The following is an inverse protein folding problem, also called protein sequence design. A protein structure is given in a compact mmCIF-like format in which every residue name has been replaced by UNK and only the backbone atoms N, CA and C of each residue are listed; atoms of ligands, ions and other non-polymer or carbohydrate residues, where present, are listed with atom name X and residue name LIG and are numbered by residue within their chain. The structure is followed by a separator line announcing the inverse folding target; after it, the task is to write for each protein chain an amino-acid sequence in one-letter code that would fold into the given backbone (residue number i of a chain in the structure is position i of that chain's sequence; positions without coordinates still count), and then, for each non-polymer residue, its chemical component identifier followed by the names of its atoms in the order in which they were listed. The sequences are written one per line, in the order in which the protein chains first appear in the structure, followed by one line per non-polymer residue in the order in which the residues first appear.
data_IF_504077140677
#
_entry.id   IF_504077140677
#
_cell.length_a   1.000
_cell.length_b   1.000
_cell.length_c   1.000
_cell.angle_alpha   90.00
_cell.angle_beta   90.00
_cell.angle_gamma   90.00
#
_symmetry.space_group_name_H-M   'P 1'
#
loop_
_entity.id
_entity.type
_entity.pdbx_description
1 polymer ?
#
# COMPACT_ATOMS: atom_id res chain seq x y z
N UNK A 1 -23.36 20.40 -7.15
CA UNK A 1 -22.42 19.88 -6.15
C UNK A 1 -23.43 19.41 -5.03
N UNK A 2 -24.39 18.39 -5.20
CA UNK A 2 -24.56 17.75 -3.83
C UNK A 2 -23.86 16.83 -3.36
N UNK A 3 -23.29 16.88 -2.21
CA UNK A 3 -22.32 15.51 -1.70
C UNK A 3 -23.23 14.88 -0.69
N UNK A 4 -23.45 14.00 -0.96
CA UNK A 4 -24.37 13.27 0.02
C UNK A 4 -23.47 11.76 1.14
N UNK A 5 -23.22 12.57 1.87
CA UNK A 5 -22.63 11.48 2.76
C UNK A 5 -23.50 10.58 3.88
N UNK A 6 -23.18 9.95 3.26
CA UNK A 6 -23.74 8.31 3.65
C UNK A 6 -23.21 7.65 5.01
N UNK A 7 -23.78 7.83 5.91
CA UNK A 7 -23.02 7.32 7.19
C UNK A 7 -23.82 6.08 7.67
N UNK A 8 -23.21 4.68 7.15
CA UNK A 8 -23.78 3.24 7.43
C UNK A 8 -23.11 2.88 9.11
N UNK A 9 -23.83 3.06 10.36
CA UNK A 9 -23.73 2.74 11.90
C UNK A 9 -22.85 1.42 11.54
N UNK A 10 -22.93 0.47 10.62
CA UNK A 10 -22.91 -0.91 10.40
C UNK A 10 -21.31 -1.05 10.56
N UNK A 11 -21.04 -0.15 9.96
CA UNK A 11 -19.04 -0.58 9.60
C UNK A 11 -18.17 -0.21 11.27
N UNK A 12 -18.90 0.37 12.28
CA UNK A 12 -18.56 1.01 13.23
C UNK A 12 -17.96 -0.13 14.59
N UNK A 13 -18.65 -1.48 13.67
CA UNK A 13 -18.81 -2.35 14.74
C UNK A 13 -17.88 -3.49 14.28
N UNK A 14 -17.55 -3.64 12.97
CA UNK A 14 -15.96 -4.69 12.77
C UNK A 14 -14.61 -4.22 12.72
N UNK A 15 -14.74 -2.84 12.90
CA UNK A 15 -13.23 -2.07 13.34
C UNK A 15 -12.21 -2.83 14.86
N UNK A 16 -13.10 -3.75 15.48
CA UNK A 16 -12.66 -3.90 16.99
C UNK A 16 -11.72 -5.07 17.35
N UNK A 17 -11.51 -5.76 15.79
CA UNK A 17 -10.80 -7.15 15.52
C UNK A 17 -9.51 -7.22 14.77
N UNK A 18 -9.03 -5.60 14.20
CA UNK A 18 -7.55 -6.25 13.47
C UNK A 18 -6.53 -6.36 14.24
N UNK A 19 -5.57 -7.14 14.39
CA UNK A 19 -3.98 -6.84 14.97
C UNK A 19 -3.48 -5.79 14.80
N UNK A 20 -2.73 -5.10 15.49
CA UNK A 20 -1.91 -4.02 15.67
C UNK A 20 -0.82 -4.04 14.79
N UNK A 21 -0.90 -4.09 13.55
CA UNK A 21 0.63 -3.32 12.99
C UNK A 21 0.64 -2.06 12.95
N UNK A 22 2.17 -1.88 12.82
CA UNK A 22 2.25 -0.18 13.29
C UNK A 22 1.35 0.62 11.93
N UNK A 23 1.56 2.13 12.60
CA UNK A 23 0.76 3.30 12.19
C UNK A 23 -0.07 2.97 10.81
N UNK A 24 -1.56 2.86 11.51
CA UNK A 24 -2.08 2.23 10.26
C UNK A 24 -2.64 3.36 9.80
N UNK A 25 -2.63 3.00 8.26
CA UNK A 25 -3.30 4.24 7.15
C UNK A 25 -4.97 3.64 7.53
N UNK A 26 -5.60 4.35 8.10
CA UNK A 26 -7.00 3.65 8.41
C UNK A 26 -7.72 3.94 7.06
N UNK A 27 -7.87 2.85 6.24
CA UNK A 27 -9.32 3.36 5.04
C UNK A 27 -10.48 3.22 6.02
N UNK A 28 -10.88 4.60 6.34
CA UNK A 28 -12.74 4.60 6.25
C UNK A 28 -13.00 5.72 5.61
N UNK A 29 -14.32 4.91 4.91
CA UNK A 29 -15.37 5.50 4.50
C UNK A 29 -15.26 5.81 2.58
N UNK A 30 -16.33 5.60 1.91
CA UNK A 30 -16.42 5.26 0.88
C UNK A 30 -17.07 6.73 -0.25
N UNK A 31 -16.26 7.35 -0.49
CA UNK A 31 -16.16 8.74 -1.31
C UNK A 31 -16.97 8.16 -3.43
N UNK A 32 -18.38 7.97 -2.87
CA UNK A 32 -19.52 7.85 -4.10
C UNK A 32 -19.32 9.02 -5.06
N UNK A 33 -18.92 9.91 -6.02
CA UNK A 33 -19.14 10.74 -6.84
C UNK A 33 -19.99 10.47 -7.88
N UNK A 34 -21.35 11.01 -8.42
CA UNK A 34 -21.91 11.14 -9.65
C UNK A 34 -21.69 11.83 -10.49
N UNK A 35 -20.86 11.87 -11.90
CA UNK A 35 -20.78 12.83 -12.97
C UNK A 35 -21.79 12.27 -13.76
N UNK A 36 -22.34 13.70 -14.67
CA UNK A 36 -23.10 13.37 -15.45
C UNK A 36 -22.33 14.12 -16.83
N UNK A 37 -21.85 13.22 -17.98
CA UNK A 37 -21.25 13.88 -19.08
C UNK A 37 -22.50 13.95 -20.06
N UNK A 38 -23.16 15.07 -19.38
CA UNK A 38 -24.73 15.49 -20.44
C UNK A 38 -25.34 14.26 -20.85
N UNK A 39 -24.85 13.30 -21.18
CA UNK A 39 -25.95 12.26 -21.97
C UNK A 39 -25.69 10.79 -20.90
N UNK A 40 -24.74 10.69 -19.98
CA UNK A 40 -24.30 9.62 -19.05
C UNK A 40 -24.55 9.94 -17.79
N UNK A 41 -24.30 9.25 -17.48
CA UNK A 41 -24.33 8.70 -15.91
C UNK A 41 -22.99 7.99 -15.50
N UNK A 42 -21.53 9.17 -14.79
CA UNK A 42 -20.60 8.48 -14.67
C UNK A 42 -20.95 7.95 -13.07
N UNK A 43 -20.48 6.99 -12.55
CA UNK A 43 -20.59 6.15 -10.99
C UNK A 43 -19.51 6.45 -10.68
N UNK A 44 -18.34 6.92 -9.82
CA UNK A 44 -16.52 6.71 -9.68
C UNK A 44 -17.06 5.94 -8.08
N UNK A 45 -16.78 5.02 -7.52
CA UNK A 45 -16.99 4.70 -6.27
C UNK A 45 -15.10 4.85 -5.82
N UNK A 46 -14.99 5.62 -4.24
CA UNK A 46 -13.10 5.65 -4.10
C UNK A 46 -13.50 5.51 -2.83
N UNK A 47 -12.68 5.05 -2.08
CA UNK A 47 -12.24 4.72 -0.55
C UNK A 47 -11.73 5.99 -0.32
N UNK A 48 -11.75 6.61 0.89
CA UNK A 48 -11.36 7.97 1.56
C UNK A 48 -9.93 7.34 2.89
N UNK A 49 -8.83 8.56 2.18
CA UNK A 49 -7.78 8.12 2.90
C UNK A 49 -7.87 9.23 4.26
N UNK A 50 -7.79 8.77 5.24
CA UNK A 50 -7.87 9.34 6.66
C UNK A 50 -6.77 9.74 6.76
N UNK A 51 -6.16 11.43 7.39
CA UNK A 51 -4.54 11.84 7.84
C UNK A 51 -5.50 12.53 9.36
N UNK A 52 -4.70 11.31 10.17
CA UNK A 52 -4.56 11.90 11.42
C UNK A 52 -4.01 13.23 11.73
N UNK A 53 -4.61 14.38 11.92
CA UNK A 53 -3.52 15.12 12.33
C UNK A 53 -3.34 15.18 14.31
N UNK A 54 -1.71 14.60 13.87
CA UNK A 54 -1.56 14.53 15.27
C UNK A 54 -1.37 15.85 16.21
N UNK A 55 -2.36 16.52 17.16
CA UNK A 55 -2.28 17.33 17.90
C UNK A 55 -1.18 17.32 18.81
N UNK A 56 0.00 18.07 18.56
CA UNK A 56 0.71 18.29 19.25
C UNK A 56 0.44 18.40 20.96
N UNK A 57 0.79 17.45 21.39
CA UNK A 57 0.32 17.65 23.22
C UNK A 57 0.85 19.59 23.50
N UNK A 58 0.43 19.81 23.54
CA UNK A 58 0.77 21.36 24.58
C UNK A 58 0.76 20.87 26.17
N UNK A 59 1.64 20.44 26.55
CA UNK A 59 1.85 20.77 28.08
C UNK A 59 1.20 21.67 29.08
N UNK A 60 0.02 22.12 29.35
CA UNK A 60 -0.42 23.05 30.14
C UNK A 60 -1.10 22.71 30.81
N UNK A 61 -1.47 21.71 32.04
CA UNK A 61 -1.84 21.44 33.15
C UNK A 61 -0.98 21.54 34.40
N UNK A 62 -0.28 22.46 35.07
CA UNK A 62 0.33 22.02 36.40
C UNK A 62 -0.78 22.75 37.55
N UNK A 63 -1.05 22.22 38.10
CA UNK A 63 -2.27 22.71 39.16
C UNK A 63 -1.65 23.95 40.06
N UNK A 64 -2.39 25.18 40.16
CA UNK A 64 -1.97 26.39 41.42
C UNK A 64 -1.96 25.46 42.64
N UNK A 65 -0.95 25.50 43.35
CA UNK A 65 -0.56 26.08 44.60
C UNK A 65 -0.24 27.21 45.15
N UNK A 66 -1.25 27.82 45.59
CA UNK A 66 -0.86 29.48 46.06
C UNK A 66 0.06 29.09 47.20
N UNK A 67 0.96 29.61 47.45
CA UNK A 67 1.92 29.83 48.84
C UNK A 67 3.01 31.13 48.93
N UNK A 68 2.35 32.27 49.01
CA UNK A 68 3.09 33.58 49.02
C UNK A 68 4.20 33.19 50.40
N UNK A 69 5.36 33.98 50.31
CA UNK A 69 6.50 34.60 50.86
C UNK A 69 7.65 35.24 50.37
N UNK A 70 8.18 36.14 49.83
CA UNK A 70 9.25 36.86 51.29
C UNK A 70 10.72 36.25 49.93
N UNK A 71 12.03 37.09 50.39
CA UNK A 71 12.02 38.62 50.01
C UNK A 71 14.10 37.93 49.84
N UNK A 72 14.46 38.90 49.20
CA UNK A 72 15.64 39.41 49.37
C UNK A 72 16.91 38.44 48.56
N UNK A 73 17.51 38.51 48.33
CA UNK A 73 18.45 40.36 47.67
C UNK A 73 19.87 39.68 47.10
N UNK A 74 20.19 40.82 46.48
CA UNK A 74 21.93 41.69 46.53
C UNK A 74 22.69 40.64 45.35
N UNK A 75 23.21 41.01 44.32
CA UNK A 75 24.25 41.54 43.67
C UNK A 75 25.69 40.65 43.48
N UNK A 76 26.03 41.07 42.70
CA UNK A 76 27.77 41.63 42.24
C UNK A 76 28.79 40.46 43.00
N UNK A 77 29.63 40.00 42.12
CA UNK A 77 30.81 40.87 41.06
C UNK A 77 31.42 38.98 40.71
N UNK A 78 32.01 39.48 39.74
CA UNK A 78 33.27 39.38 39.80
C UNK A 78 34.19 38.49 39.11
N UNK A 79 35.40 38.85 38.07
CA UNK A 79 36.68 38.78 37.25
C UNK A 79 37.11 37.12 37.46
N UNK A 80 36.74 37.09 36.09
CA UNK A 80 38.45 36.29 35.08
C UNK A 80 39.73 36.76 35.67
N UNK A 81 41.07 35.42 35.48
CA UNK A 81 41.34 35.07 34.04
C UNK A 81 41.85 34.04 34.73
N UNK A 82 42.14 33.16 33.01
CA UNK A 82 43.26 31.94 32.64
C UNK A 82 44.16 31.94 33.48
N UNK A 83 44.67 30.23 33.71
CA UNK A 83 45.78 29.77 32.96
C UNK A 83 46.23 28.62 32.56
N UNK A 84 46.61 27.78 31.70
CA UNK A 84 47.53 26.69 31.24
C UNK A 84 47.33 25.64 31.89
N UNK A 85 47.61 24.44 31.15
CA UNK A 85 48.59 23.31 31.02
C UNK A 85 48.75 22.24 31.80
N UNK A 86 48.33 21.26 30.33
CA UNK A 86 49.29 20.12 30.21
C UNK A 86 48.77 18.95 31.62
N UNK A 87 48.77 17.40 30.59
CA UNK A 87 48.56 16.20 30.69
C UNK A 87 49.09 15.12 31.79
N UNK A 88 47.95 14.31 32.25
CA UNK A 88 48.26 12.89 32.15
C UNK A 88 47.60 12.13 33.32
N UNK A 89 46.39 11.06 32.94
CA UNK A 89 46.49 9.60 33.52
C UNK A 89 45.83 9.55 34.99
N UNK A 90 44.99 9.21 35.30
CA UNK A 90 44.67 7.75 35.18
C UNK A 90 43.27 7.29 35.92
N UNK A 91 42.64 5.57 35.01
CA UNK A 91 41.63 5.02 35.85
C UNK A 91 40.42 5.19 36.06
N UNK A 92 39.46 4.61 35.42
CA UNK A 92 38.54 3.70 35.45
C UNK A 92 37.08 4.56 36.05
N UNK A 93 35.91 3.61 34.99
CA UNK A 93 34.39 3.21 35.30
C UNK A 93 33.67 3.79 34.15
N UNK A 94 33.07 2.62 33.35
CA UNK A 94 32.59 1.46 33.81
C UNK A 94 30.88 1.86 33.58
N UNK A 95 30.70 2.32 32.38
CA UNK A 95 29.29 2.25 32.12
C UNK A 95 28.95 1.62 30.58
N UNK A 96 28.57 0.44 30.49
CA UNK A 96 28.30 -0.32 29.03
C UNK A 96 26.86 0.37 28.54
N UNK A 97 27.15 1.09 27.49
CA UNK A 97 25.64 1.10 26.63
C UNK A 97 26.02 0.38 26.01
N UNK A 98 25.06 -0.82 25.37
CA UNK A 98 24.55 -1.58 24.75
C UNK A 98 24.27 -0.99 23.43
N UNK A 99 24.90 -1.35 22.48
CA UNK A 99 25.05 -0.80 20.90
C UNK A 99 23.16 -1.51 21.20
N UNK A 100 22.03 -0.41 20.46
CA UNK A 100 21.42 -0.55 19.08
C UNK A 100 21.90 -0.81 18.08
N UNK A 101 21.82 -1.61 17.41
CA UNK A 101 22.11 -1.40 15.98
C UNK A 101 21.00 -0.62 15.17
N UNK A 102 21.75 0.83 15.14
CA UNK A 102 21.30 1.93 14.02
C UNK A 102 20.61 0.63 12.63
N UNK A 103 19.33 -0.02 12.52
CA UNK A 103 19.27 0.12 11.00
C UNK A 103 19.40 1.14 10.03
N UNK A 104 19.82 1.39 8.95
CA UNK A 104 19.74 1.96 8.06
C UNK A 104 19.24 3.38 7.72
N UNK A 105 20.11 4.30 7.62
CA UNK A 105 18.71 5.99 7.27
C UNK A 105 17.91 5.79 6.35
N UNK A 106 16.64 5.38 6.79
CA UNK A 106 15.61 6.18 6.24
C UNK A 106 15.67 8.02 5.40
N UNK A 107 15.52 8.11 3.98
CA UNK A 107 16.53 9.18 3.64
C UNK A 107 15.49 10.44 4.47
N UNK A 108 15.83 11.00 5.79
CA UNK A 108 15.82 11.87 6.64
C UNK A 108 14.62 12.53 6.64
N UNK A 109 13.22 11.64 5.95
CA UNK A 109 11.81 11.70 5.98
C UNK A 109 11.49 11.59 7.62
N UNK A 110 10.79 12.47 8.60
CA UNK A 110 9.53 12.00 9.55
C UNK A 110 8.86 10.80 8.97
N UNK A 111 8.33 10.17 10.26
CA UNK A 111 7.05 9.75 9.95
C UNK A 111 5.82 10.41 9.27
N UNK A 112 5.88 11.57 9.68
CA UNK A 112 4.73 11.78 9.17
C UNK A 112 5.13 12.49 8.06
N UNK A 113 6.04 12.92 7.35
CA UNK A 113 6.00 12.86 5.75
C UNK A 113 6.15 11.98 4.91
N UNK A 114 6.43 10.67 5.77
CA UNK A 114 6.27 9.46 5.21
C UNK A 114 4.86 9.10 5.01
N UNK A 115 3.67 9.28 6.01
CA UNK A 115 2.60 9.17 5.87
C UNK A 115 1.64 9.68 4.78
N UNK A 116 2.31 11.17 4.83
CA UNK A 116 1.75 11.93 4.02
C UNK A 116 1.85 11.64 2.41
N UNK A 117 3.07 11.46 2.29
CA UNK A 117 3.98 10.83 0.97
C UNK A 117 3.41 9.48 0.40
N UNK A 118 2.79 8.21 1.83
CA UNK A 118 2.24 7.34 1.09
C UNK A 118 0.43 7.54 1.11
N UNK A 119 0.13 8.62 1.47
CA UNK A 119 -1.64 8.79 1.35
C UNK A 119 -1.78 9.47 -0.51
N UNK A 120 -0.66 10.46 -0.32
CA UNK A 120 -0.77 11.29 -1.71
C UNK A 120 0.07 10.21 -2.57
N UNK A 121 0.39 8.94 -2.58
CA UNK A 121 0.87 8.03 -3.92
C UNK A 121 -0.09 7.17 -4.01
N UNK A 122 -1.01 7.03 -3.10
CA UNK A 122 -2.20 6.04 -3.26
C UNK A 122 -3.58 7.11 -3.72
N UNK A 123 -3.50 8.55 -3.59
CA UNK A 123 -4.51 9.43 -4.44
C UNK A 123 -4.07 9.54 -5.68
N UNK A 124 -2.96 9.75 -6.10
CA UNK A 124 -2.43 9.54 -7.45
C UNK A 124 -2.49 8.40 -8.21
N UNK A 125 -2.33 7.22 -7.54
CA UNK A 125 -2.54 5.91 -8.43
C UNK A 125 -4.12 5.57 -8.62
N UNK A 126 -4.79 6.26 -7.58
CA UNK A 126 -6.26 6.10 -7.87
C UNK A 126 -6.89 6.74 -8.90
N UNK A 127 -6.15 8.29 -9.26
CA UNK A 127 -7.15 9.26 -9.53
C UNK A 127 -6.25 8.93 -11.20
N UNK A 128 -5.29 8.54 -11.26
CA UNK A 128 -4.56 8.20 -12.64
C UNK A 128 -5.91 6.94 -13.12
N UNK A 129 -6.48 5.50 -12.43
CA UNK A 129 -7.33 4.57 -13.00
C UNK A 129 -8.50 5.62 -13.34
N UNK A 130 -8.49 6.31 -12.49
CA UNK A 130 -10.34 6.84 -12.65
C UNK A 130 -9.99 7.40 -14.24
N UNK A 131 -9.29 8.19 -14.48
CA UNK A 131 -8.44 9.08 -15.57
C UNK A 131 -8.83 8.14 -16.83
N UNK A 132 -7.88 7.21 -16.57
CA UNK A 132 -7.76 5.90 -17.76
C UNK A 132 -9.10 5.33 -17.59
N UNK A 133 -9.82 4.93 -17.27
CA UNK A 133 -10.83 4.45 -17.38
C UNK A 133 -12.30 5.49 -18.36
N UNK A 134 -11.81 7.07 -17.39
CA UNK A 134 -12.52 7.80 -18.47
C UNK A 134 -12.28 7.81 -19.90
N UNK A 135 -10.88 7.71 -19.93
CA UNK A 135 -10.54 7.98 -21.41
C UNK A 135 -10.86 6.89 -22.45
N UNK A 136 -10.81 5.66 -21.83
CA UNK A 136 -11.25 4.33 -22.85
C UNK A 136 -13.06 4.69 -23.13
N UNK A 137 -13.51 5.26 -22.08
CA UNK A 137 -14.95 5.39 -22.36
C UNK A 137 -15.42 6.72 -23.71
N UNK A 138 -13.92 7.48 -23.93
CA UNK A 138 -14.15 8.43 -24.52
C UNK A 138 -14.04 7.91 -25.87
N UNK A 139 -13.12 7.03 -26.10
CA UNK A 139 -12.52 6.52 -27.06
C UNK A 139 -13.86 5.47 -27.72
N UNK A 140 -14.03 4.54 -26.52
CA UNK A 140 -15.19 3.40 -26.90
C UNK A 140 -16.63 4.48 -27.34
N UNK A 141 -16.64 5.26 -27.09
CA UNK A 141 -17.70 6.35 -27.62
C UNK A 141 -17.91 6.59 -29.17
N UNK A 142 -16.27 7.40 -28.94
CA UNK A 142 -15.50 7.71 -31.08
C UNK A 142 -16.12 6.69 -31.38
N UNK A 143 -15.73 5.31 -31.34
CA UNK A 143 -15.63 4.06 -31.76
C UNK A 143 -17.19 3.43 -32.21
N UNK A 144 -17.73 3.53 -31.38
CA UNK A 144 -19.09 3.32 -31.36
C UNK A 144 -19.90 4.06 -32.12
N UNK A 145 -20.19 5.39 -32.01
CA UNK A 145 -20.94 6.19 -33.60
C UNK A 145 -19.53 6.17 -34.80
N UNK A 146 -18.05 6.04 -34.89
CA UNK A 146 -18.02 5.87 -35.88
C UNK A 146 -18.06 4.81 -36.94
N UNK A 147 -18.79 3.47 -36.08
CA UNK A 147 -19.16 1.83 -36.69
C UNK A 147 -20.48 2.04 -36.67
N UNK A 148 -21.39 3.16 -37.04
CA UNK A 148 -22.54 4.07 -37.18
C UNK A 148 -23.36 3.61 -36.22
N UNK A 149 -23.28 3.24 -34.84
CA UNK A 149 -23.84 3.63 -33.56
C UNK A 149 -25.28 4.98 -33.66
N UNK A 150 -26.15 5.22 -33.64
CA UNK A 150 -27.19 5.91 -32.75
C UNK A 150 -26.83 6.93 -31.58
N UNK A 151 -27.43 8.15 -31.59
CA UNK A 151 -27.92 8.97 -30.34
C UNK A 151 -28.48 7.83 -29.37
N UNK A 152 -29.49 7.29 -29.92
CA UNK A 152 -30.60 6.82 -29.19
C UNK A 152 -29.86 5.46 -28.45
N UNK A 153 -28.99 4.93 -29.29
CA UNK A 153 -28.94 3.07 -28.68
C UNK A 153 -27.97 3.67 -27.72
N UNK A 154 -27.19 4.91 -28.21
CA UNK A 154 -25.70 5.82 -26.74
C UNK A 154 -26.57 6.21 -25.56
N UNK A 155 -27.41 6.90 -25.81
CA UNK A 155 -28.28 7.36 -24.86
C UNK A 155 -28.92 6.35 -23.42
N UNK A 156 -28.87 5.27 -24.14
CA UNK A 156 -29.38 3.81 -22.79
C UNK A 156 -28.12 3.51 -22.12
N UNK A 157 -27.09 3.99 -22.28
CA UNK A 157 -25.84 3.41 -21.45
C UNK A 157 -25.35 3.41 -20.40
N UNK A 158 -24.27 3.26 -19.32
CA UNK A 158 -24.39 3.82 -17.98
C UNK A 158 -22.89 3.25 -18.21
N UNK A 159 -21.79 4.57 -17.85
CA UNK A 159 -20.69 3.86 -17.10
C UNK A 159 -20.63 3.98 -15.88
N UNK A 160 -20.41 2.55 -15.05
CA UNK A 160 -20.02 2.51 -13.47
C UNK A 160 -18.54 2.33 -13.86
N UNK A 161 -17.61 3.23 -12.47
CA UNK A 161 -16.39 2.73 -12.39
C UNK A 161 -16.38 2.68 -10.86
N UNK A 162 -15.83 1.19 -10.66
CA UNK A 162 -15.14 1.48 -9.42
C UNK A 162 -14.13 1.17 -9.00
N UNK A 163 -13.21 1.83 -8.04
CA UNK A 163 -11.96 1.68 -7.79
C UNK A 163 -11.56 1.26 -6.49
N UNK A 164 -11.78 0.26 -5.86
CA UNK A 164 -10.91 0.17 -4.59
C UNK A 164 -9.73 -0.64 -4.28
N UNK A 165 -9.27 -0.58 -3.22
CA UNK A 165 -8.03 -0.77 -3.09
C UNK A 165 -7.55 -1.83 -1.35
N UNK A 166 -6.63 -2.07 -1.07
CA UNK A 166 -6.23 -2.78 -0.44
C UNK A 166 -5.03 -2.60 -0.10
N UNK A 167 -4.64 -2.05 1.18
CA UNK A 167 -3.32 -1.74 1.17
C UNK A 167 -2.56 -3.04 1.87
N UNK A 168 -1.62 -3.88 0.98
CA UNK A 168 -1.46 -4.89 1.83
C UNK A 168 -0.27 -5.02 2.97
N UNK A 169 0.58 -4.02 2.60
CA UNK A 169 1.88 -3.93 3.69
C UNK A 169 2.04 -2.46 3.59
N UNK A 170 2.62 -1.75 4.62
CA UNK A 170 3.01 -0.69 4.66
C UNK A 170 3.91 -0.35 6.26
N UNK A 171 5.69 -0.25 6.07
CA UNK A 171 6.44 0.01 6.96
C UNK A 171 7.56 0.88 6.51
N UNK A 172 7.66 1.96 7.04
CA UNK A 172 8.76 2.87 7.19
C UNK A 172 8.01 3.72 5.77
N UNK A 173 8.97 3.96 4.43
CA UNK A 173 9.06 4.10 3.40
C UNK A 173 8.17 3.17 1.96
N UNK A 174 8.00 2.08 2.51
CA UNK A 174 7.73 1.05 1.84
C UNK A 174 6.24 0.72 2.04
N UNK A 175 5.24 0.56 0.89
CA UNK A 175 4.09 0.74 0.22
C UNK A 175 3.78 -0.77 -0.80
N UNK A 176 3.07 -1.35 -0.41
CA UNK A 176 2.33 -2.24 -0.96
C UNK A 176 0.68 -2.58 -1.05
N UNK A 177 0.52 -2.13 -1.87
CA UNK A 177 -1.00 -1.64 -2.29
C UNK A 177 -1.82 -3.06 -3.76
N UNK A 178 -2.70 -3.20 -3.37
CA UNK A 178 -3.96 -3.86 -4.45
C UNK A 178 -4.75 -3.31 -4.39
N UNK A 179 -5.22 -2.80 -6.05
CA UNK A 179 -6.54 -2.39 -6.29
C UNK A 179 -7.00 -2.88 -7.35
N UNK A 180 -8.61 -2.50 -7.03
CA UNK A 180 -9.51 -3.48 -7.69
C UNK A 180 -10.49 -2.67 -8.34
N UNK A 181 -10.29 -2.45 -9.72
CA UNK A 181 -11.21 -1.86 -10.88
C UNK A 181 -12.19 -2.73 -11.43
N UNK A 182 -13.29 -2.39 -11.52
CA UNK A 182 -14.61 -2.61 -11.50
C UNK A 182 -15.03 -1.65 -12.98
N UNK A 183 -15.54 -2.29 -14.28
CA UNK A 183 -15.73 -1.10 -15.31
C UNK A 183 -16.65 -1.84 -16.13
N UNK A 184 -18.01 -1.41 -15.71
CA UNK A 184 -19.10 -1.49 -15.95
C UNK A 184 -19.91 -0.40 -16.90
N UNK A 185 -19.85 -1.23 -19.12
CA UNK A 185 -20.28 -0.81 -20.07
C UNK A 185 -21.35 -1.40 -20.73
N UNK A 186 -20.94 -2.27 -21.00
CA UNK A 186 -21.65 -3.43 -21.73
C UNK A 186 -21.33 -4.71 -21.31
N UNK A 187 -20.22 -5.25 -20.73
CA UNK A 187 -19.63 -6.52 -20.05
C UNK A 187 -19.06 -5.48 -18.86
N UNK A 188 -18.86 -6.30 -17.40
CA UNK A 188 -18.65 -5.72 -16.16
C UNK A 188 -17.08 -6.94 -16.66
N UNK A 189 -15.79 -6.17 -16.28
CA UNK A 189 -14.92 -6.36 -15.99
C UNK A 189 -14.26 -5.92 -14.72
N UNK A 190 -13.53 -7.05 -13.93
CA UNK A 190 -12.72 -6.96 -12.51
C UNK A 190 -11.49 -6.55 -13.24
N UNK A 191 -10.49 -5.47 -12.51
CA UNK A 191 -8.99 -6.28 -12.95
C UNK A 191 -8.58 -5.74 -11.44
N UNK A 192 -7.11 -6.28 -11.21
CA UNK A 192 -6.16 -5.99 -10.31
C UNK A 192 -4.76 -5.78 -10.78
N UNK A 193 -4.57 -4.67 -10.14
CA UNK A 193 -2.82 -4.34 -10.05
C UNK A 193 -2.75 -4.33 -9.01
N UNK A 194 -1.16 -4.25 -8.57
CA UNK A 194 -0.28 -4.48 -7.82
C UNK A 194 0.74 -3.57 -7.58
N UNK A 195 0.78 -2.49 -6.90
CA UNK A 195 1.97 -1.72 -6.59
C UNK A 195 2.44 -1.73 -5.35
N UNK A 196 3.90 -1.69 -5.73
CA UNK A 196 5.14 -2.14 -4.76
C UNK A 196 5.83 -0.76 -4.62
N UNK A 197 5.85 0.18 -3.56
CA UNK A 197 6.36 1.57 -4.11
C UNK A 197 7.85 1.85 -2.85
N UNK A 198 8.45 1.89 -2.73
CA UNK A 198 9.35 3.22 -2.09
C UNK A 198 9.03 4.85 -2.30
N UNK A 199 7.97 4.57 -1.16
CA UNK A 199 7.78 6.17 -1.71
C UNK A 199 8.52 7.21 -1.35
N UNK A 200 9.73 7.17 -0.56
CA UNK A 200 10.76 7.85 -0.06
C UNK A 200 11.70 8.40 -1.45
N UNK A 201 11.32 7.49 -2.39
CA UNK A 201 12.71 7.32 -3.33
C UNK A 201 11.33 7.49 -5.08
N UNK A 202 10.12 7.63 -4.77
CA UNK A 202 9.45 7.32 -5.82
C UNK A 202 9.58 6.43 -6.74
N UNK A 203 9.99 4.83 -5.92
CA UNK A 203 10.19 3.97 -7.20
C UNK A 203 9.85 2.57 -6.98
N UNK A 204 9.32 2.07 -7.72
CA UNK A 204 8.38 0.71 -7.60
C UNK A 204 9.76 -0.19 -7.15
N UNK A 205 9.54 -1.30 -6.16
CA UNK A 205 10.25 -2.32 -5.70
C UNK A 205 9.93 -3.85 -6.93
N UNK A 206 10.92 -4.41 -6.90
CA UNK A 206 10.48 -5.75 -7.63
C UNK A 206 11.46 -6.69 -6.64
N UNK A 207 10.70 -7.91 -7.07
CA UNK A 207 11.02 -9.24 -6.41
C UNK A 207 12.54 -9.36 -6.39
N UNK A 208 13.24 -8.62 -7.40
CA UNK A 208 14.72 -8.61 -7.44
C UNK A 208 14.95 -7.10 -5.90
N UNK A 209 14.45 -6.83 -5.65
CA UNK A 209 14.68 -5.67 -4.28
C UNK A 209 14.67 -6.78 -3.50
N UNK A 210 13.38 -7.60 -3.17
CA UNK A 210 13.12 -8.11 -1.99
C UNK A 210 13.97 -9.51 -2.08
N UNK A 211 14.14 -10.64 -2.81
CA UNK A 211 14.62 -11.66 -2.59
C UNK A 211 16.27 -11.71 -3.71
N UNK A 212 16.35 -10.36 -3.63
CA UNK A 212 17.61 -10.41 -4.55
C UNK A 212 18.22 -11.05 -6.18
N UNK A 213 19.40 -11.07 -6.48
CA UNK A 213 19.78 -11.35 -7.56
C UNK A 213 19.43 -12.72 -8.17
N UNK A 214 19.35 -13.39 -7.56
CA UNK A 214 18.68 -15.02 -7.98
C UNK A 214 17.20 -15.14 -7.54
N UNK A 215 16.34 -13.67 -7.91
CA UNK A 215 15.14 -13.83 -7.59
C UNK A 215 14.14 -15.09 -8.43
N UNK A 216 14.60 -14.97 -9.70
CA UNK A 216 14.11 -16.05 -10.86
C UNK A 216 14.35 -17.21 -10.02
N UNK A 217 14.78 -17.86 -9.96
CA UNK A 217 15.17 -19.19 -9.16
C UNK A 217 14.25 -19.42 -8.39
N UNK A 218 14.57 -18.57 -7.02
CA UNK A 218 13.90 -18.87 -5.64
C UNK A 218 12.68 -18.78 -5.97
N UNK A 219 12.01 -17.54 -6.25
CA UNK A 219 10.54 -17.71 -6.84
C UNK A 219 9.66 -18.96 -7.56
N UNK A 220 10.72 -19.07 -8.66
CA UNK A 220 10.56 -20.61 -9.74
C UNK A 220 10.14 -21.98 -9.00
N UNK A 221 11.16 -22.00 -7.96
CA UNK A 221 11.62 -23.23 -7.30
C UNK A 221 10.55 -23.08 -6.11
N UNK A 222 10.04 -21.96 -5.23
CA UNK A 222 8.65 -22.40 -4.24
C UNK A 222 7.66 -22.24 -5.10
N UNK A 223 7.30 -21.60 -6.11
CA UNK A 223 6.06 -22.02 -6.47
C UNK A 223 5.86 -22.99 -7.62
N UNK A 224 6.83 -23.79 -7.95
CA UNK A 224 6.28 -25.22 -8.67
C UNK A 224 6.28 -26.47 -7.24
N UNK A 225 7.15 -25.76 -6.17
CA UNK A 225 6.87 -26.59 -4.92
C UNK A 225 5.31 -26.64 -4.53
N UNK A 226 4.47 -25.13 -4.37
CA UNK A 226 3.41 -25.09 -3.28
C UNK A 226 2.63 -25.70 -4.47
N UNK A 227 2.45 -25.52 -5.73
CA UNK A 227 1.84 -26.18 -6.59
C UNK A 227 1.67 -27.45 -6.79
N UNK A 228 2.72 -28.35 -6.63
CA UNK A 228 2.89 -29.81 -6.32
C UNK A 228 2.26 -30.39 -5.10
N UNK A 229 2.20 -29.74 -3.96
CA UNK A 229 2.31 -29.92 -2.46
C UNK A 229 0.56 -30.05 -2.66
N UNK A 230 -0.14 -28.33 -3.04
CA UNK A 230 -1.53 -28.21 -3.24
C UNK A 230 -1.84 -29.30 -4.13
N UNK A 231 -2.14 -29.64 -5.43
CA UNK A 231 -2.52 -31.02 -6.09
C UNK A 231 -2.54 -32.23 -5.44
N UNK A 232 -1.14 -32.24 -4.12
CA UNK A 232 -1.12 -33.42 -3.83
C UNK A 232 -2.31 -33.66 -2.90
N UNK A 233 -2.63 -32.34 -2.35
CA UNK A 233 -3.47 -32.50 -1.09
C UNK A 233 -5.14 -32.41 -1.49
N UNK A 234 -5.06 -31.67 -2.29
CA UNK A 234 -6.18 -32.09 -3.11
C UNK A 234 -6.63 -32.11 -4.56
N UNK A 235 -7.00 -33.40 -5.62
CA UNK A 235 -7.04 -33.43 -6.63
C UNK A 235 -7.74 -32.98 -7.55
N UNK A 236 -8.39 -31.70 -6.99
CA UNK A 236 -9.56 -30.87 -8.11
C UNK A 236 -8.45 -29.54 -8.33
N UNK A 237 -7.13 -29.33 -8.09
CA UNK A 237 -6.55 -28.77 -8.66
C UNK A 237 -5.76 -29.19 -9.72
N UNK A 238 -5.43 -27.95 -10.28
CA UNK A 238 -4.54 -28.07 -11.35
C UNK A 238 -4.16 -27.38 -11.81
N UNK A 239 -2.56 -27.09 -12.34
CA UNK A 239 -1.99 -26.03 -12.56
C UNK A 239 -1.10 -26.17 -13.93
N UNK A 240 -1.61 -25.99 -14.90
CA UNK A 240 -1.27 -26.21 -15.82
C UNK A 240 0.62 -25.98 -16.07
N UNK A 241 1.48 -26.47 -17.05
CA UNK A 241 2.70 -26.70 -16.99
C UNK A 241 3.74 -27.47 -15.89
N UNK A 242 2.70 -27.68 -14.37
CA UNK A 242 3.77 -28.11 -13.56
C UNK A 242 3.10 -29.43 -13.52
N UNK A 243 1.67 -29.67 -12.84
CA UNK A 243 0.99 -30.82 -12.40
C UNK A 243 0.35 -31.63 -13.67
N UNK A 244 -0.42 -30.53 -14.64
CA UNK A 244 -1.04 -31.03 -15.66
C UNK A 244 0.24 -30.42 -17.15
N UNK A 245 0.57 -31.66 -17.76
CA UNK A 245 2.06 -31.10 -18.92
C UNK A 245 1.54 -31.53 -20.17
N UNK A 246 0.41 -32.38 -19.72
CA UNK A 246 0.50 -33.39 -21.48
C UNK A 246 -1.02 -32.20 -21.98
N UNK A 247 -1.64 -31.10 -21.68
CA UNK A 247 -2.39 -30.72 -22.62
C UNK A 247 -1.86 -29.34 -23.62
N UNK A 248 -1.08 -29.51 -23.60
CA UNK A 248 -0.26 -28.09 -24.77
C UNK A 248 -0.53 -27.08 -24.11
N UNK A 249 -0.74 -26.19 -22.80
CA UNK A 249 -1.27 -25.42 -22.24
C UNK A 249 0.41 -24.53 -21.65
N UNK A 250 1.23 -24.17 -22.15
CA UNK A 250 2.49 -23.67 -21.38
C UNK A 250 2.25 -23.81 -19.80
N UNK A 251 1.32 -23.01 -19.65
CA UNK A 251 1.11 -22.47 -18.18
C UNK A 251 2.11 -22.02 -16.95
N UNK A 252 2.44 -22.35 -16.23
CA UNK A 252 3.47 -21.81 -15.44
C UNK A 252 4.80 -21.99 -15.84
N UNK A 253 5.38 -21.07 -16.53
CA UNK A 253 6.93 -21.00 -17.18
C UNK A 253 8.43 -20.14 -16.14
N UNK A 254 7.90 -19.18 -15.84
CA UNK A 254 8.81 -18.35 -15.23
C UNK A 254 8.26 -17.28 -14.52
N UNK A 255 8.99 -16.67 -13.20
CA UNK A 255 8.75 -14.96 -13.50
C UNK A 255 9.37 -14.55 -13.92
N UNK A 256 9.83 -13.27 -14.12
CA UNK A 256 10.09 -12.17 -14.78
C UNK A 256 10.03 -10.96 -14.22
N UNK A 257 10.00 -9.21 -14.66
CA UNK A 257 10.37 -8.18 -14.52
C UNK A 257 8.87 -7.74 -14.33
N UNK A 258 7.48 -8.22 -15.21
CA UNK A 258 6.32 -7.96 -15.60
C UNK A 258 5.30 -8.83 -14.51
N UNK A 259 6.24 -9.75 -13.52
CA UNK A 259 5.45 -10.65 -12.61
C UNK A 259 4.43 -9.54 -11.38
N UNK A 260 3.42 -9.90 -11.71
CA UNK A 260 2.72 -9.44 -10.47
C UNK A 260 2.86 -9.79 -8.90
N UNK A 261 2.80 -8.80 -7.71
CA UNK A 261 3.20 -9.12 -6.24
C UNK A 261 2.72 -8.33 -5.82
N UNK A 262 2.10 -8.82 -4.57
CA UNK A 262 2.31 -8.17 -3.58
C UNK A 262 3.57 -8.08 -2.34
N UNK A 263 3.51 -7.26 -1.38
CA UNK A 263 4.36 -7.86 0.06
C UNK A 263 3.08 -7.75 1.20
N UNK A 264 3.58 -8.83 1.84
CA UNK A 264 2.70 -9.39 2.95
C UNK A 264 3.27 -8.41 4.46
N UNK A 265 2.22 -9.43 5.12
CA UNK A 265 2.51 -8.68 6.37
C UNK A 265 4.02 -9.19 7.26
N UNK A 266 4.58 -10.06 7.01
CA UNK A 266 5.76 -10.91 7.08
C UNK A 266 6.55 -10.50 5.96
N UNK A 267 6.59 -8.96 5.22
CA UNK A 267 7.32 -8.82 4.81
C UNK A 267 8.03 -9.57 3.47
N UNK A 268 7.18 -10.50 3.07
CA UNK A 268 7.42 -11.52 1.92
C UNK A 268 6.88 -11.35 0.84
N UNK A 269 7.27 -11.23 -0.78
CA UNK A 269 6.57 -11.22 -1.62
C UNK A 269 5.51 -11.91 -1.84
N UNK A 270 4.22 -12.26 -2.46
CA UNK A 270 3.34 -12.81 -2.75
C UNK A 270 2.78 -13.09 -4.23
N UNK A 271 3.73 -13.47 -4.91
CA UNK A 271 3.36 -13.41 -6.63
C UNK A 271 1.57 -13.61 -6.68
N UNK A 272 1.01 -12.93 -6.99
CA UNK A 272 -0.58 -13.81 -8.03
C UNK A 272 -0.44 -13.60 -9.47
N UNK A 273 -1.06 -14.26 -10.04
CA UNK A 273 -1.30 -14.79 -11.64
C UNK A 273 -3.12 -15.00 -11.19
N UNK A 274 -3.60 -14.57 -12.54
CA UNK A 274 -4.59 -14.11 -12.70
C UNK A 274 -5.53 -15.08 -13.03
N UNK A 275 -6.87 -15.01 -13.19
CA UNK A 275 -7.64 -16.34 -13.47
C UNK A 275 -6.93 -16.42 -15.03
N UNK A 276 -6.82 -18.22 -15.30
CA UNK A 276 -6.67 -18.64 -16.43
C UNK A 276 -4.89 -18.64 -17.44
N UNK A 277 -4.56 -17.57 -15.85
CA UNK A 277 -2.78 -17.56 -16.44
C UNK A 277 -2.36 -18.98 -16.01
N UNK A 278 -2.43 -19.21 -15.24
CA UNK A 278 -1.61 -20.87 -14.76
C UNK A 278 -3.03 -22.05 -14.21
N UNK A 279 -3.86 -22.28 -14.08
CA UNK A 279 -4.75 -22.76 -13.75
C UNK A 279 -6.57 -22.48 -14.30
N UNK A 280 -7.23 -23.30 -14.64
CA UNK A 280 -8.33 -23.37 -14.55
C UNK A 280 -9.52 -21.90 -14.00
N UNK A 281 -10.20 -21.58 -14.16
CA UNK A 281 -10.77 -20.45 -14.00
C UNK A 281 -11.90 -20.58 -12.86
N UNK A 282 -12.27 -21.93 -12.49
CA UNK A 282 -12.93 -21.89 -11.24
C UNK A 282 -12.07 -21.82 -10.21
N UNK A 283 -10.71 -22.26 -10.40
CA UNK A 283 -9.39 -21.78 -8.98
C UNK A 283 -9.34 -20.55 -8.62
N UNK A 284 -10.30 -19.73 -9.60
CA UNK A 284 -9.72 -18.30 -9.32
C UNK A 284 -8.57 -17.74 -9.32
N UNK A 285 -7.95 -16.47 -8.92
CA UNK A 285 -6.92 -15.71 -8.72
C UNK A 285 -6.19 -16.52 -7.62
N UNK A 286 -4.57 -17.13 -8.28
CA UNK A 286 -3.59 -17.98 -7.12
C UNK A 286 -2.35 -16.96 -6.68
N UNK A 287 -2.12 -17.40 -5.42
CA UNK A 287 -1.57 -16.64 -4.56
C UNK A 287 -0.67 -17.60 -4.21
N UNK A 288 0.89 -16.99 -4.40
CA UNK A 288 1.58 -17.79 -3.92
C UNK A 288 3.10 -17.01 -3.12
N UNK A 289 3.18 -17.25 -2.16
CA UNK A 289 4.08 -16.62 -0.87
C UNK A 289 5.42 -17.42 -1.13
N UNK A 290 6.46 -16.60 -1.28
CA UNK A 290 7.65 -16.43 -1.49
C UNK A 290 8.75 -15.78 -0.13
N UNK A 291 9.21 -17.21 0.60
CA UNK A 291 9.82 -16.76 2.29
C UNK A 291 11.29 -15.95 1.33
N UNK A 292 11.65 -14.60 1.82
CA UNK A 292 12.63 -14.02 1.31
C UNK A 292 13.92 -14.82 2.04
N UNK A 293 14.87 -14.87 1.74
CA UNK A 293 16.20 -15.16 2.23
C UNK A 293 16.41 -14.54 3.66
N UNK A 294 16.98 -15.41 4.57
CA UNK A 294 17.67 -14.17 5.70
C UNK A 294 19.17 -13.45 5.13
N UNK A 295 19.23 -12.24 5.61
CA UNK A 295 19.99 -11.33 5.26
C UNK A 295 21.27 -11.65 6.13
#
# INVERSE_FOLDING_TARGET
MTVGVNTNEVLAKELGQLPVIGSLVRVLTITSYHEEDGDHDITVNVPEIEVEENQTAGTDDAPQTEGTSQMEGTSQTGETPQTDGTHQAEEVSGETTSGGEESPETAGMSDADIEEAVNAQIQEIVDSHIAQAKEKFAEYKEAFFATGGTEEEWGGRTMDIDVDYEVKYQEGSVLSLELSTFEGWVAAQELRYYYNIDVAQNRELTLKDLLGGDYVNIANESIRQQMKERAAADENLVYWGVTETESGIDGFVSVDEDTDFYINADGNPVVCFGEYEIAPGFMGIQEFEIERPDE
#
